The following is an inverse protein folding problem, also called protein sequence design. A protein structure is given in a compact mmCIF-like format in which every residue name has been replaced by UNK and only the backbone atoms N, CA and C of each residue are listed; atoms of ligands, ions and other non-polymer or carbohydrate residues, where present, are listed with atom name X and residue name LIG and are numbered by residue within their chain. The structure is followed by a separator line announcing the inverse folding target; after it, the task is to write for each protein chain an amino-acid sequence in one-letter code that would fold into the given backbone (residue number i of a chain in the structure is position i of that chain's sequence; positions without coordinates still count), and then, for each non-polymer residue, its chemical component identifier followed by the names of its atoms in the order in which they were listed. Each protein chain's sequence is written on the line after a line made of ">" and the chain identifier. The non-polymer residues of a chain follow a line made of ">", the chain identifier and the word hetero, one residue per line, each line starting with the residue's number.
data_IF_610391052748
#
_entry.id   IF_610391052748
#
_cell.length_a   1.000
_cell.length_b   1.000
_cell.length_c   1.000
_cell.angle_alpha   90.00
_cell.angle_beta   90.00
_cell.angle_gamma   90.00
#
_symmetry.space_group_name_H-M   'P 1'
#
loop_
_entity.id
_entity.type
_entity.pdbx_description
1 polymer ?
#
# COMPACT_ATOMS: atom_id res chain seq x y z
N UNK A 1 -20.70 -14.28 -23.45
CA UNK A 1 -21.67 -13.54 -22.33
C UNK A 1 -21.50 -11.88 -21.93
N UNK A 2 -21.99 -11.40 -22.17
CA UNK A 2 -21.82 -9.73 -21.25
C UNK A 2 -20.95 -9.93 -19.95
N UNK A 3 -19.80 -10.07 -19.30
CA UNK A 3 -19.57 -10.22 -17.78
C UNK A 3 -20.74 -8.59 -17.45
N UNK A 4 -21.41 -8.48 -16.48
CA UNK A 4 -21.50 -7.61 -15.83
C UNK A 4 -20.93 -7.39 -14.77
N UNK A 5 -20.13 -6.31 -14.61
CA UNK A 5 -19.33 -5.72 -13.46
C UNK A 5 -20.52 -4.62 -12.79
N UNK A 6 -21.16 -5.32 -11.61
CA UNK A 6 -21.22 -4.91 -10.59
C UNK A 6 -20.48 -3.70 -9.52
N UNK A 7 -20.72 -2.58 -9.13
CA UNK A 7 -20.16 -1.61 -8.14
C UNK A 7 -21.16 -1.35 -6.57
N UNK A 8 -20.35 -1.47 -5.95
CA UNK A 8 -21.27 -0.94 -4.48
C UNK A 8 -20.19 0.12 -3.73
N UNK A 9 -20.52 1.09 -3.75
CA UNK A 9 -19.60 2.38 -3.00
C UNK A 9 -19.73 2.44 -1.71
N UNK A 10 -18.99 2.52 -0.56
CA UNK A 10 -18.97 2.52 0.83
C UNK A 10 -18.05 3.71 0.99
N UNK A 11 -18.70 4.61 2.12
CA UNK A 11 -17.67 5.60 2.67
C UNK A 11 -17.45 5.27 3.66
N UNK A 12 -16.13 4.79 3.88
CA UNK A 12 -15.28 4.95 5.28
C UNK A 12 -14.99 6.11 6.07
N UNK A 13 -14.73 7.26 5.40
CA UNK A 13 -14.15 8.49 6.53
C UNK A 13 -14.21 9.50 5.79
N UNK A 14 -15.32 10.40 6.03
CA UNK A 14 -15.64 11.94 4.84
C UNK A 14 -15.60 12.71 6.41
N UNK A 15 -14.90 13.88 6.26
CA UNK A 15 -14.95 15.10 7.15
C UNK A 15 -14.42 16.55 6.63
N UNK A 16 -15.03 17.35 6.46
CA UNK A 16 -14.60 18.29 5.81
C UNK A 16 -13.71 19.40 6.26
N UNK A 17 -13.56 19.48 7.59
CA UNK A 17 -12.03 20.11 8.27
C UNK A 17 -11.14 18.62 8.29
N UNK A 18 -10.96 17.74 7.61
CA UNK A 18 -9.99 16.47 8.08
C UNK A 18 -9.87 16.72 5.91
N UNK A 19 -8.27 15.61 5.76
CA UNK A 19 -7.82 15.70 4.72
C UNK A 19 -7.12 14.12 4.98
N UNK A 20 -8.14 13.19 4.47
CA UNK A 20 -7.89 12.14 4.76
C UNK A 20 -7.24 11.33 3.31
N UNK A 21 -6.05 10.07 3.43
CA UNK A 21 -5.80 9.52 2.60
C UNK A 21 -4.53 8.41 2.33
N UNK A 22 -3.83 8.13 1.59
CA UNK A 22 -2.76 7.22 1.21
C UNK A 22 -2.95 5.64 2.17
N UNK A 23 -4.06 5.00 1.82
CA UNK A 23 -3.78 3.86 2.85
C UNK A 23 -3.08 2.45 1.98
N UNK A 24 -2.62 2.37 1.00
CA UNK A 24 -1.28 1.79 0.37
C UNK A 24 -0.15 2.17 1.08
N UNK A 25 0.06 3.09 1.62
CA UNK A 25 1.14 3.17 2.71
C UNK A 25 1.47 2.26 3.81
N UNK A 26 -0.05 1.71 4.43
CA UNK A 26 -0.15 0.96 5.42
C UNK A 26 -0.90 -0.36 5.11
N UNK A 27 -1.56 -1.22 5.41
CA UNK A 27 -2.14 -2.17 4.87
C UNK A 27 -3.95 -2.39 5.30
N UNK A 28 -4.46 -3.30 4.67
CA UNK A 28 -5.41 -4.09 4.73
C UNK A 28 -5.34 -5.34 5.49
N UNK A 29 -6.43 -6.06 5.78
CA UNK A 29 -6.33 -7.68 6.72
C UNK A 29 -8.18 -7.74 6.29
N UNK A 30 -8.11 -9.03 6.47
CA UNK A 30 -9.66 -9.69 6.27
C UNK A 30 -9.57 -10.79 7.11
N UNK A 31 -10.32 -10.96 8.26
CA UNK A 31 -10.61 -12.38 8.98
C UNK A 31 -12.22 -12.74 8.84
N UNK A 32 -12.27 -13.82 7.90
CA UNK A 32 -13.79 -13.72 7.30
C UNK A 32 -14.47 -12.58 7.02
N UNK A 33 -15.91 -12.00 7.99
CA UNK A 33 -16.39 -10.56 7.77
C UNK A 33 -15.99 -10.17 8.68
N UNK A 34 -14.74 -9.60 8.81
CA UNK A 34 -13.94 -8.43 9.56
C UNK A 34 -13.11 -8.15 8.70
N UNK A 35 -12.90 -6.48 8.57
CA UNK A 35 -11.74 -6.04 8.05
C UNK A 35 -11.29 -4.73 8.26
N UNK A 36 -9.80 -4.64 8.24
CA UNK A 36 -9.15 -3.25 9.14
C UNK A 36 -8.22 -2.95 7.78
N UNK A 37 -8.75 -1.77 7.82
CA UNK A 37 -7.93 -0.51 6.62
C UNK A 37 -7.54 0.47 7.74
N UNK A 38 -6.10 0.59 7.43
CA UNK A 38 -5.04 1.55 7.86
C UNK A 38 -4.84 2.87 6.85
N UNK A 39 -5.56 4.00 7.67
CA UNK A 39 -4.87 5.23 6.56
C UNK A 39 -4.31 6.72 7.40
N UNK A 40 -3.67 7.29 6.89
CA UNK A 40 -3.73 8.51 7.54
C UNK A 40 -5.03 10.24 7.36
N UNK A 41 -5.49 10.84 8.52
CA UNK A 41 -5.91 12.12 8.64
C UNK A 41 -4.74 12.81 9.30
N UNK A 42 -4.88 14.31 8.26
CA UNK A 42 -4.45 15.61 8.54
C UNK A 42 -5.93 16.54 8.21
N UNK A 43 -5.38 17.63 8.36
CA UNK A 43 -6.04 18.83 7.91
C UNK A 43 -6.25 19.24 6.55
N UNK A 44 -7.00 20.04 5.76
CA UNK A 44 -7.18 20.16 4.33
C UNK A 44 -6.36 21.47 4.31
N UNK A 45 -5.53 21.73 2.98
CA UNK A 45 -5.26 23.48 2.28
C UNK A 45 -5.12 23.18 1.04
N UNK A 46 -6.16 23.93 0.32
CA UNK A 46 -5.91 23.39 -1.19
C UNK A 46 -5.03 24.22 -1.51
N UNK A 47 -4.16 25.28 -1.26
CA UNK A 47 -3.18 25.69 -1.93
C UNK A 47 -1.84 24.73 -1.07
N UNK A 48 -2.13 23.72 -0.53
CA UNK A 48 -0.84 22.68 -0.31
C UNK A 48 -0.22 21.75 -1.71
N UNK A 49 -0.92 22.62 -2.70
CA UNK A 49 0.07 21.71 -3.76
C UNK A 49 -0.59 20.52 -4.75
N UNK A 50 0.32 19.46 -4.71
CA UNK A 50 0.07 18.56 -5.57
C UNK A 50 -0.94 17.36 -4.70
N UNK A 51 -0.61 17.83 -3.17
CA UNK A 51 -1.78 16.92 -1.86
C UNK A 51 -2.16 18.29 -1.17
N UNK A 52 -3.59 18.50 -1.24
CA UNK A 52 -4.40 19.83 -1.08
C UNK A 52 -4.29 19.39 0.62
N UNK A 53 -3.35 19.62 1.44
CA UNK A 53 -3.07 19.37 2.90
C UNK A 53 -2.35 20.77 3.78
N UNK A 54 -2.46 20.85 4.41
CA UNK A 54 -1.90 21.67 5.72
C UNK A 54 -0.29 20.55 6.00
N UNK A 55 1.02 21.39 5.97
CA UNK A 55 2.08 20.87 5.99
C UNK A 55 2.36 21.17 7.49
N UNK A 56 1.76 21.94 7.78
CA UNK A 56 2.38 22.50 9.22
C UNK A 56 1.80 21.97 10.33
N UNK A 57 0.85 21.13 10.22
CA UNK A 57 0.17 20.60 11.27
C UNK A 57 0.55 18.97 11.22
N UNK A 58 0.40 17.93 12.47
CA UNK A 58 0.73 16.84 11.70
C UNK A 58 -0.53 15.68 11.98
N UNK A 59 -0.13 15.10 11.13
CA UNK A 59 -0.95 13.47 10.42
C UNK A 59 -0.74 12.64 11.56
N UNK A 60 -2.02 11.93 11.48
CA UNK A 60 -2.84 11.15 12.15
C UNK A 60 -2.73 9.99 11.67
N UNK A 61 -2.37 8.55 12.04
CA UNK A 61 -2.39 7.42 11.59
C UNK A 61 -4.24 6.85 12.35
N UNK A 62 -5.10 6.73 11.64
CA UNK A 62 -5.99 6.12 11.77
C UNK A 62 -6.38 4.50 11.46
N UNK A 63 -7.53 4.10 12.01
CA UNK A 63 -8.24 2.52 11.79
C UNK A 63 -9.18 3.00 11.22
N UNK A 64 -10.00 2.47 10.49
CA UNK A 64 -11.22 1.68 9.61
C UNK A 64 -11.30 -0.11 10.18
N UNK A 65 -12.28 0.09 10.54
CA UNK A 65 -12.98 -1.21 11.13
C UNK A 65 -13.96 -2.32 10.51
N UNK A 66 -14.51 -2.89 9.53
CA UNK A 66 -15.68 -3.30 9.13
C UNK A 66 -15.77 -4.92 10.17
N UNK A 67 -17.41 -4.63 10.24
CA UNK A 67 -17.66 -6.34 10.99
C UNK A 67 -18.99 -6.93 10.03
N UNK A 68 -18.78 -6.55 8.56
CA UNK A 68 -20.37 -6.89 7.83
C UNK A 68 -19.42 -6.81 6.38
N UNK A 69 -18.56 -7.37 6.30
CA UNK A 69 -17.63 -7.56 4.44
C UNK A 69 -17.48 -5.76 4.32
N UNK A 70 -17.15 -5.56 5.17
CA UNK A 70 -16.96 -3.74 4.17
C UNK A 70 -18.14 -2.79 3.94
N UNK A 71 -19.43 -3.15 4.44
CA UNK A 71 -20.59 -2.60 3.97
C UNK A 71 -20.87 -1.51 5.54
N UNK A 72 -20.22 -1.49 6.57
CA UNK A 72 -20.20 -0.56 7.65
C UNK A 72 -19.12 -0.60 7.92
N UNK A 73 -18.79 0.60 8.55
CA UNK A 73 -17.48 1.13 8.68
C UNK A 73 -17.19 1.69 10.20
N UNK A 74 -16.80 1.64 11.29
CA UNK A 74 -15.87 2.16 12.19
C UNK A 74 -14.95 2.87 12.41
N UNK A 75 -14.34 3.91 12.77
CA UNK A 75 -12.93 4.93 12.29
C UNK A 75 -12.60 5.39 14.05
N UNK A 76 -11.57 4.77 14.28
CA UNK A 76 -10.66 5.56 15.34
C UNK A 76 -9.04 5.72 14.98
N UNK A 77 -8.50 6.72 15.60
CA UNK A 77 -7.25 6.77 15.71
C UNK A 77 -6.71 5.32 15.73
N UNK A 78 -5.59 4.27 15.15
CA UNK A 78 -5.08 3.63 14.95
C UNK A 78 -4.00 3.51 16.54
N UNK A 79 -4.92 2.17 17.36
CA UNK A 79 -4.11 1.84 18.48
C UNK A 79 -2.53 1.81 18.28
N UNK A 80 -1.80 2.47 17.93
CA UNK A 80 -0.20 1.89 17.93
C UNK A 80 0.85 2.04 19.21
N UNK A 81 1.58 1.65 19.52
CA UNK A 81 2.49 2.37 20.47
C UNK A 81 3.91 3.11 20.06
N UNK A 82 4.02 4.20 19.98
CA UNK A 82 4.88 5.26 19.84
C UNK A 82 4.25 5.72 18.04
N UNK A 83 4.92 6.61 17.78
CA UNK A 83 5.02 7.06 15.88
C UNK A 83 3.25 7.48 15.56
N UNK A 84 3.76 9.02 15.60
CA UNK A 84 2.29 9.79 15.02
C UNK A 84 2.57 10.08 13.53
N UNK A 85 1.53 9.91 12.72
CA UNK A 85 1.55 10.26 11.23
C UNK A 85 2.38 9.47 10.38
N UNK A 86 2.66 7.96 11.09
CA UNK A 86 3.39 6.66 10.66
C UNK A 86 3.12 6.79 8.75
N UNK A 87 4.37 6.53 7.97
CA UNK A 87 4.60 6.56 7.09
C UNK A 87 3.72 8.07 6.09
N UNK A 88 4.19 9.07 6.73
CA UNK A 88 3.63 10.26 6.17
C UNK A 88 4.22 11.42 6.21
N UNK A 89 5.27 11.35 7.13
CA UNK A 89 6.62 12.25 7.27
C UNK A 89 7.24 13.08 5.95
N UNK A 90 6.71 12.19 4.76
CA UNK A 90 7.34 13.62 3.87
C UNK A 90 6.16 14.64 3.42
N UNK A 91 4.82 14.30 4.19
CA UNK A 91 3.66 15.06 3.77
C UNK A 91 3.55 16.26 4.80
N UNK A 92 4.73 16.20 6.04
CA UNK A 92 4.19 17.39 6.78
C UNK A 92 5.57 18.06 6.93
N UNK A 93 5.75 19.42 7.29
CA UNK A 93 7.00 20.28 7.31
C UNK A 93 8.24 20.21 8.22
N UNK A 94 9.16 20.43 8.40
CA UNK A 94 10.05 19.59 8.91
C UNK A 94 10.01 20.39 10.74
N UNK A 95 9.86 21.14 11.00
CA UNK A 95 9.53 21.69 12.09
C UNK A 95 7.98 20.95 13.27
N UNK A 96 7.55 20.61 12.18
CA UNK A 96 6.63 19.54 12.89
C UNK A 96 6.97 17.94 13.07
N UNK A 97 8.00 17.84 12.15
CA UNK A 97 8.51 16.21 11.98
C UNK A 97 8.99 16.49 13.68
N UNK A 98 10.04 17.36 13.46
CA UNK A 98 11.11 17.12 14.27
C UNK A 98 10.40 18.09 16.01
N UNK A 99 8.85 18.25 15.87
CA UNK A 99 8.29 18.03 17.34
C UNK A 99 7.49 16.92 17.50
N UNK A 100 7.49 16.25 17.12
CA UNK A 100 6.81 15.07 17.39
C UNK A 100 7.67 14.02 18.37
N UNK A 101 6.80 12.97 18.80
CA UNK A 101 8.08 12.44 19.88
C UNK A 101 8.43 11.36 18.92
N UNK A 102 10.08 11.14 19.63
CA UNK A 102 10.81 10.20 19.08
C UNK A 102 10.28 8.61 19.25
N UNK A 103 10.29 7.95 18.11
CA UNK A 103 10.19 6.40 17.89
C UNK A 103 11.49 5.69 18.77
N UNK A 104 10.67 5.32 19.97
CA UNK A 104 11.02 4.40 20.91
C UNK A 104 11.25 2.98 19.93
N UNK A 105 12.49 2.37 19.95
CA UNK A 105 11.84 0.49 19.02
C UNK A 105 12.39 0.20 20.28
N UNK A 106 11.07 -0.75 20.04
CA UNK A 106 11.88 -2.44 20.43
C UNK A 106 12.67 -3.45 20.05
N UNK A 107 12.93 -4.25 21.20
CA UNK A 107 13.96 -5.60 20.42
C UNK A 107 12.71 -6.71 19.61
N UNK A 108 13.26 -7.18 18.57
CA UNK A 108 12.42 -7.78 18.27
C UNK A 108 12.51 -9.35 18.80
N UNK A 109 10.98 -9.37 18.98
CA UNK A 109 10.79 -10.86 19.12
C UNK A 109 10.74 -11.84 17.97
N UNK A 110 10.45 -13.29 18.29
CA UNK A 110 10.17 -14.28 17.53
C UNK A 110 8.35 -14.39 17.44
N UNK A 111 7.76 -13.72 16.41
CA UNK A 111 6.36 -14.14 16.19
C UNK A 111 6.11 -15.46 15.51
N UNK A 112 4.62 -15.79 16.15
CA UNK A 112 4.31 -16.86 15.08
C UNK A 112 3.30 -16.52 13.96
N UNK A 113 3.82 -16.82 12.64
CA UNK A 113 2.97 -15.85 11.59
C UNK A 113 1.60 -16.94 10.76
N UNK A 114 1.09 -17.82 12.01
CA UNK A 114 0.36 -18.96 11.56
C UNK A 114 -0.77 -18.48 11.99
N UNK A 115 -0.72 -17.51 13.33
CA UNK A 115 -1.78 -17.22 14.00
C UNK A 115 -3.07 -16.33 13.36
N UNK A 116 -4.08 -17.01 13.82
CA UNK A 116 -4.84 -16.23 12.28
C UNK A 116 -5.93 -15.16 12.40
N UNK A 117 -5.12 -14.50 13.47
CA UNK A 117 -5.73 -13.03 13.74
C UNK A 117 -4.03 -11.85 13.52
N UNK A 118 -3.42 -12.57 13.22
CA UNK A 118 -2.00 -11.82 12.13
C UNK A 118 -2.38 -10.93 11.56
N UNK A 119 -1.75 -9.77 11.86
CA UNK A 119 -1.27 -8.41 10.91
C UNK A 119 0.23 -7.45 11.32
N UNK A 120 0.45 -7.45 10.21
CA UNK A 120 1.91 -6.58 10.64
C UNK A 120 1.71 -5.04 9.55
N UNK A 121 2.25 -4.46 9.67
CA UNK A 121 1.86 -2.96 9.43
C UNK A 121 3.50 -2.39 9.35
N UNK A 122 4.04 -1.52 8.17
CA UNK A 122 5.34 -1.31 7.94
C UNK A 122 4.96 0.22 8.42
N UNK A 123 5.92 1.20 9.01
CA UNK A 123 6.47 3.13 9.05
C UNK A 123 7.40 2.95 8.62
N UNK A 124 7.93 4.23 8.11
CA UNK A 124 9.03 5.15 7.38
C UNK A 124 8.55 6.62 8.07
N UNK A 125 10.05 7.05 8.13
CA UNK A 125 10.46 8.89 8.21
C UNK A 125 10.19 9.39 6.97
N UNK A 126 10.49 9.01 5.75
CA UNK A 126 10.61 9.30 4.25
C UNK A 126 11.14 8.48 3.53
N UNK A 127 11.60 9.09 2.42
CA UNK A 127 11.61 8.41 0.90
C UNK A 127 12.97 8.87 0.30
N UNK A 128 14.06 9.63 0.81
CA UNK A 128 15.23 9.61 0.63
C UNK A 128 16.38 9.07 1.83
N UNK A 129 17.24 9.54 1.65
CA UNK A 129 18.80 9.36 1.65
C UNK A 129 18.09 9.78 3.49
N UNK A 130 18.75 8.43 4.70
CA UNK A 130 18.47 9.31 5.79
C UNK A 130 16.90 8.44 6.65
N UNK A 131 15.99 7.91 5.49
CA UNK A 131 14.83 7.47 5.98
C UNK A 131 15.06 6.02 6.85
N UNK A 132 14.39 6.15 7.92
CA UNK A 132 14.48 4.95 8.50
C UNK A 132 13.06 4.13 8.77
N UNK A 133 12.80 2.68 8.77
CA UNK A 133 11.68 2.43 8.67
C UNK A 133 11.61 0.95 9.39
N UNK A 134 9.98 0.81 9.78
CA UNK A 134 10.01 -0.14 11.07
C UNK A 134 8.74 -1.25 11.03
N UNK A 135 8.25 -1.73 11.92
CA UNK A 135 7.04 -2.69 11.60
C UNK A 135 6.50 -3.02 13.05
N UNK A 136 5.37 -3.14 12.72
CA UNK A 136 4.43 -3.34 14.14
C UNK A 136 3.72 -4.72 13.66
N UNK A 137 3.38 -5.37 14.99
CA UNK A 137 2.68 -6.47 14.49
C UNK A 137 1.49 -6.54 15.49
N UNK A 138 0.40 -6.99 15.04
CA UNK A 138 -0.57 -7.46 15.51
C UNK A 138 -1.13 -9.14 15.56
N UNK A 139 -1.92 -9.38 16.87
CA UNK A 139 -1.71 -10.87 16.73
C UNK A 139 -3.17 -11.02 17.33
N UNK A 140 -4.29 -9.91 16.86
CA UNK A 140 -5.40 -9.76 18.07
C UNK A 140 -6.34 -9.10 16.76
N UNK A 141 -6.01 -9.33 15.63
CA UNK A 141 -6.87 -8.63 14.64
C UNK A 141 -6.53 -7.04 14.60
N UNK A 142 -5.67 -6.46 14.33
CA UNK A 142 -5.46 -5.07 14.85
C UNK A 142 -6.14 -4.28 15.93
N UNK A 143 -6.12 -5.08 17.40
CA UNK A 143 -6.93 -4.32 18.26
C UNK A 143 -6.03 -4.11 19.10
N UNK A 144 -4.79 -4.69 19.32
CA UNK A 144 -3.15 -3.95 19.57
C UNK A 144 -2.38 -4.00 18.69
N UNK A 145 -1.48 -3.28 18.80
CA UNK A 145 0.17 -3.42 17.79
C UNK A 145 0.93 -3.42 18.91
N UNK A 146 2.30 -4.27 18.37
CA UNK A 146 3.43 -4.70 19.10
C UNK A 146 4.55 -4.24 18.11
N UNK A 147 5.53 -3.59 19.05
CA UNK A 147 6.62 -2.59 17.98
C UNK A 147 6.69 -1.50 18.64
N UNK A 148 7.48 -0.62 17.88
CA UNK A 148 7.94 -0.82 16.54
C UNK A 148 9.13 -1.21 16.66
N UNK A 149 9.34 -2.04 15.47
CA UNK A 149 10.66 -2.98 15.82
C UNK A 149 11.58 -2.45 13.95
N UNK A 150 12.71 -2.15 14.41
CA UNK A 150 13.48 -1.15 13.26
C UNK A 150 13.89 -2.29 12.39
N UNK A 151 13.60 -1.78 11.07
CA UNK A 151 14.01 -2.38 9.95
C UNK A 151 15.35 -2.48 9.69
N UNK A 152 15.88 -3.49 9.35
CA UNK A 152 17.90 -2.80 9.30
C UNK A 152 17.86 -2.19 8.03
N UNK A 153 19.04 -1.34 7.66
CA UNK A 153 19.41 -0.60 6.73
C UNK A 153 19.62 -1.36 5.60
N UNK A 154 20.14 -2.49 5.64
CA UNK A 154 20.51 -3.74 4.17
C UNK A 154 21.67 -2.95 3.49
N UNK A 155 22.44 -2.01 4.25
CA UNK A 155 23.43 -1.31 3.30
C UNK A 155 23.35 -0.34 2.41
N UNK A 156 22.12 0.44 2.74
CA UNK A 156 21.09 0.76 1.92
C UNK A 156 21.44 2.73 2.49
N UNK A 157 21.41 3.34 1.71
CA UNK A 157 21.48 4.99 2.21
C UNK A 157 19.87 5.81 3.16
N UNK A 158 18.91 4.88 2.82
CA UNK A 158 17.36 5.04 3.13
C UNK A 158 16.39 3.90 3.27
N UNK A 159 15.65 3.23 3.97
CA UNK A 159 14.65 2.58 3.68
C UNK A 159 13.11 3.05 4.27
N UNK A 160 12.74 3.35 2.60
CA UNK A 160 11.02 3.44 3.03
C UNK A 160 10.28 2.49 2.82
N UNK A 161 10.03 1.88 4.13
CA UNK A 161 9.31 0.63 3.84
C UNK A 161 7.37 0.80 3.74
N UNK A 162 6.80 -0.12 3.06
CA UNK A 162 5.32 -0.10 2.96
C UNK A 162 5.10 -1.33 3.66
N UNK A 163 4.14 -2.02 3.89
CA UNK A 163 3.54 -3.11 3.77
C UNK A 163 3.25 -4.38 2.86
N UNK A 164 4.27 -5.09 2.66
CA UNK A 164 4.37 -5.75 1.29
C UNK A 164 4.76 -7.29 2.05
N UNK A 165 4.08 -7.94 2.93
CA UNK A 165 4.76 -8.95 3.61
C UNK A 165 4.06 -10.68 2.96
N UNK A 166 4.53 -11.40 2.40
CA UNK A 166 4.50 -12.83 1.76
C UNK A 166 4.67 -14.22 3.22
N UNK A 167 3.95 -14.30 4.00
CA UNK A 167 4.10 -15.01 4.80
C UNK A 167 3.94 -16.48 4.29
N UNK A 168 5.05 -17.49 4.61
CA UNK A 168 5.92 -18.67 3.66
C UNK A 168 5.25 -19.94 4.62
N UNK A 169 5.05 -19.56 6.06
CA UNK A 169 4.67 -20.68 7.43
C UNK A 169 5.05 -19.64 8.64
N UNK A 170 4.71 -20.53 9.85
CA UNK A 170 4.95 -19.98 10.84
C UNK A 170 6.03 -18.83 11.06
N UNK A 171 7.03 -19.19 10.53
CA UNK A 171 8.39 -18.22 11.20
C UNK A 171 9.29 -17.54 9.43
N UNK A 172 8.44 -17.99 9.03
CA UNK A 172 8.92 -17.24 7.49
C UNK A 172 8.42 -16.72 6.70
N UNK A 173 9.01 -15.49 6.00
CA UNK A 173 8.03 -14.42 5.15
C UNK A 173 9.58 -13.97 3.85
N UNK A 174 8.99 -13.74 3.12
CA UNK A 174 9.09 -12.88 1.68
C UNK A 174 8.88 -11.60 1.91
N UNK A 175 9.58 -10.28 2.02
CA UNK A 175 8.99 -9.07 2.38
C UNK A 175 9.38 -8.21 0.95
N UNK A 176 9.07 -7.50 0.45
CA UNK A 176 9.36 -6.43 -0.59
C UNK A 176 9.25 -4.94 0.06
N UNK A 177 10.51 -4.66 -0.24
CA UNK A 177 10.78 -3.24 0.54
C UNK A 177 11.32 -1.80 -0.58
N UNK A 178 11.60 -1.12 -0.22
CA UNK A 178 11.79 -0.15 -1.12
C UNK A 178 12.98 0.93 -0.42
N UNK A 179 14.45 0.67 -1.08
CA UNK A 179 15.67 1.44 -1.04
C UNK A 179 15.47 2.12 -1.50
N UNK A 180 16.56 3.70 -1.21
CA UNK A 180 17.14 4.71 -2.14
C UNK A 180 17.69 4.52 -2.90
N UNK A 181 17.61 5.09 -4.10
CA UNK A 181 18.94 4.73 -5.51
C UNK A 181 19.70 5.17 -4.44
N UNK A 182 21.40 5.30 -5.18
CA UNK A 182 22.33 5.54 -5.35
C UNK A 182 22.88 6.59 -5.04
N UNK A 183 21.84 7.72 -5.79
CA UNK A 183 21.62 8.80 -5.50
C UNK A 183 20.88 9.69 -4.42
N UNK A 184 20.39 8.71 -3.33
CA UNK A 184 19.94 8.77 -2.22
C UNK A 184 18.48 9.67 -2.41
N UNK A 185 18.07 9.49 -3.59
CA UNK A 185 16.79 9.67 -4.52
C UNK A 185 15.61 8.58 -3.57
N UNK A 186 14.32 8.74 -3.55
CA UNK A 186 13.60 7.61 -3.52
C UNK A 186 13.70 6.71 -4.50
N UNK A 187 13.37 5.35 -4.70
CA UNK A 187 13.57 4.50 -5.56
C UNK A 187 13.42 2.94 -4.92
N UNK A 188 14.20 1.74 -6.13
CA UNK A 188 14.40 0.27 -5.90
C UNK A 188 13.36 -0.18 -5.06
N UNK A 189 12.94 -1.48 -6.02
CA UNK A 189 12.50 -2.87 -5.14
C UNK A 189 13.56 -3.98 -5.08
N UNK A 190 13.47 -4.42 -3.26
CA UNK A 190 14.08 -5.16 -3.40
C UNK A 190 13.22 -6.67 -2.10
N UNK A 191 13.55 -7.83 -2.16
CA UNK A 191 12.97 -8.58 -1.27
C UNK A 191 14.03 -8.58 -0.20
N UNK A 192 13.31 -9.16 1.02
CA UNK A 192 14.28 -9.67 2.47
C UNK A 192 13.53 -10.55 2.54
N UNK A 193 13.88 -11.57 3.43
CA UNK A 193 13.49 -12.52 4.53
C UNK A 193 13.55 -12.53 5.71
N UNK A 194 12.65 -13.24 6.57
CA UNK A 194 13.05 -13.70 7.58
C UNK A 194 13.17 -14.87 7.90
N UNK A 195 13.23 -15.87 8.57
CA UNK A 195 13.18 -17.48 8.63
C UNK A 195 12.64 -17.59 10.50
N UNK A 196 12.79 -16.75 11.51
CA UNK A 196 12.73 -16.60 12.53
C UNK A 196 11.64 -15.69 13.38
N UNK A 197 10.34 -15.36 12.65
CA UNK A 197 9.09 -14.60 12.94
C UNK A 197 9.43 -13.71 12.75
N UNK A 198 9.98 -12.61 12.11
CA UNK A 198 10.59 -10.96 11.94
C UNK A 198 11.70 -10.87 13.10
N UNK A 199 12.37 -11.18 13.77
CA UNK A 199 13.40 -11.83 14.51
C UNK A 199 14.79 -10.71 13.75
N UNK A 200 14.90 -11.14 12.90
CA UNK A 200 15.86 -10.61 11.88
C UNK A 200 15.44 -11.00 10.37
N UNK A 201 15.50 -9.77 9.68
CA UNK A 201 15.59 -9.76 8.21
C UNK A 201 17.03 -9.50 7.80
N UNK A 202 16.99 -10.49 6.50
CA UNK A 202 17.87 -10.61 5.64
C UNK A 202 17.62 -9.97 4.06
N UNK A 203 18.96 -9.18 3.70
CA UNK A 203 18.63 -8.84 2.57
C UNK A 203 18.43 -10.32 1.02
N UNK A 204 17.77 -10.43 0.28
CA UNK A 204 17.73 -11.50 -1.00
C UNK A 204 18.14 -11.00 -2.14
N UNK A 205 17.72 -9.76 -2.59
CA UNK A 205 17.75 -9.95 -3.93
C UNK A 205 17.05 -8.73 -4.55
N UNK A 206 17.70 -7.75 -5.52
CA UNK A 206 17.05 -6.40 -5.73
C UNK A 206 16.03 -7.07 -6.90
N UNK A 207 14.74 -6.36 -7.37
CA UNK A 207 13.98 -6.92 -8.15
C UNK A 207 14.08 -6.12 -9.81
N UNK A 208 14.56 -5.12 -9.37
CA UNK A 208 15.59 -3.93 -10.00
C UNK A 208 15.88 -2.79 -9.83
N UNK A 209 17.35 -4.00 -9.79
CA UNK A 209 18.44 -2.63 -8.99
C UNK A 209 18.61 -1.21 -9.96
N UNK A 210 18.18 -1.06 -10.99
CA UNK A 210 18.68 -0.02 -11.61
C UNK A 210 17.39 0.80 -12.81
N UNK A 211 16.19 1.26 -11.81
CA UNK A 211 15.20 1.59 -12.87
C UNK A 211 15.45 2.75 -13.27
N UNK A 212 15.03 3.34 -14.22
CA UNK A 212 15.12 4.85 -15.01
C UNK A 212 14.95 5.81 -14.18
N UNK A 213 13.91 5.95 -13.69
CA UNK A 213 13.45 6.52 -12.67
C UNK A 213 13.15 6.41 -11.10
N UNK A 214 12.18 5.79 -11.35
CA UNK A 214 12.17 5.20 -9.57
C UNK A 214 11.39 3.72 -9.66
N UNK A 215 11.09 2.70 -8.83
CA UNK A 215 10.66 1.43 -8.83
C UNK A 215 10.36 1.74 -7.25
N UNK A 216 8.74 1.75 -6.92
CA UNK A 216 8.67 1.95 -5.50
C UNK A 216 7.10 1.30 -4.90
N UNK A 217 6.51 0.95 -3.80
CA UNK A 217 5.22 0.63 -3.48
C UNK A 217 4.84 -0.65 -4.04
N UNK A 218 5.79 -1.52 -3.77
CA UNK A 218 4.84 -2.91 -4.06
C UNK A 218 4.28 -3.52 -3.69
N UNK A 219 3.35 -4.47 -4.60
CA UNK A 219 1.89 -5.09 -4.09
C UNK A 219 2.34 -6.73 -4.54
N UNK A 220 2.55 -7.21 -3.61
CA UNK A 220 2.53 -8.90 -4.03
C UNK A 220 1.79 -9.82 -3.64
N UNK A 221 1.31 -11.08 -4.37
CA UNK A 221 0.90 -11.94 -3.94
C UNK A 221 1.82 -13.34 -4.42
N UNK A 222 1.96 -14.50 -3.98
CA UNK A 222 2.05 -15.68 -4.15
C UNK A 222 0.85 -16.87 -4.64
N UNK A 223 1.31 -17.28 -6.14
CA UNK A 223 0.44 -17.82 -6.76
C UNK A 223 0.44 -19.27 -6.42
N UNK A 224 -0.56 -20.14 -6.39
CA UNK A 224 -0.80 -21.12 -6.29
C UNK A 224 -0.50 -21.95 -6.65
N UNK A 225 0.55 -21.95 -7.72
CA UNK A 225 1.78 -22.97 -8.08
C UNK A 225 3.47 -22.40 -7.91
N UNK A 226 3.18 -21.19 -6.58
CA UNK A 226 4.28 -20.99 -5.77
C UNK A 226 5.73 -20.17 -6.19
N UNK A 227 5.17 -19.36 -7.69
CA UNK A 227 5.49 -18.36 -7.77
C UNK A 227 4.99 -16.80 -7.42
N UNK A 228 6.08 -16.09 -7.11
CA UNK A 228 5.68 -14.71 -6.17
C UNK A 228 5.50 -13.20 -7.55
N UNK A 229 4.07 -12.77 -7.69
CA UNK A 229 4.42 -11.79 -8.28
C UNK A 229 4.42 -10.80 -7.86
N UNK A 230 5.12 -9.68 -8.17
CA UNK A 230 5.16 -8.06 -7.68
C UNK A 230 4.24 -6.64 -8.64
N UNK A 231 3.42 -6.71 -8.47
CA UNK A 231 3.45 -5.27 -9.13
C UNK A 231 3.86 -3.78 -8.43
N UNK A 232 4.53 -2.90 -8.73
CA UNK A 232 5.74 -2.21 -8.60
C UNK A 232 5.10 -0.72 -9.63
N UNK A 233 4.80 0.28 -8.82
CA UNK A 233 5.01 1.89 -9.10
C UNK A 233 5.79 2.24 -9.86
N UNK A 234 6.13 2.41 -10.93
CA UNK A 234 6.96 2.57 -11.40
C UNK A 234 6.84 4.17 -12.17
N UNK A 235 7.99 4.93 -12.61
CA UNK A 235 8.11 6.27 -13.11
C UNK A 235 9.42 6.49 -13.70
N UNK A 236 9.30 7.13 -14.83
CA UNK A 236 10.61 7.33 -16.10
C UNK A 236 11.39 8.49 -15.34
N UNK A 237 12.00 9.74 -16.29
CA UNK A 237 12.70 10.22 -16.06
C UNK A 237 11.49 11.59 -15.94
N UNK A 238 10.38 11.67 -16.86
CA UNK A 238 9.54 12.43 -16.24
C UNK A 238 8.65 12.49 -15.94
N UNK A 239 7.53 13.65 -15.35
CA UNK A 239 7.02 13.40 -13.89
C UNK A 239 5.56 12.56 -14.77
N UNK A 240 4.83 12.81 -15.76
CA UNK A 240 4.16 12.37 -16.35
C UNK A 240 4.17 11.00 -17.29
N UNK A 241 5.22 10.34 -16.88
CA UNK A 241 5.83 9.37 -16.87
C UNK A 241 5.76 8.03 -16.00
N UNK A 242 4.08 7.86 -15.72
CA UNK A 242 4.39 6.57 -14.34
C UNK A 242 3.28 5.31 -15.00
N UNK A 243 3.49 4.33 -14.84
CA UNK A 243 2.76 2.81 -15.11
C UNK A 243 2.98 2.26 -13.92
N UNK A 244 2.24 0.92 -14.27
CA UNK A 244 2.64 0.04 -13.15
C UNK A 244 3.28 -1.23 -13.92
N UNK A 245 4.44 -1.72 -13.46
CA UNK A 245 5.01 -3.10 -13.89
C UNK A 245 4.69 -4.38 -13.23
N UNK A 246 4.93 -5.12 -13.72
CA UNK A 246 4.98 -6.82 -12.98
C UNK A 246 6.14 -7.45 -13.32
N UNK A 247 6.52 -7.90 -12.24
CA UNK A 247 7.77 -8.64 -12.02
C UNK A 247 7.23 -9.99 -11.45
N UNK A 248 8.13 -11.46 -11.79
CA UNK A 248 8.17 -12.56 -11.53
C UNK A 248 9.37 -13.16 -10.65
N UNK A 249 8.86 -14.09 -9.45
CA UNK A 249 9.84 -14.86 -9.24
C UNK A 249 9.56 -16.32 -9.12
N UNK A 250 10.42 -17.05 -9.99
CA UNK A 250 9.83 -18.61 -9.48
C UNK A 250 11.15 -19.47 -8.58
N UNK A 251 12.08 -18.94 -7.65
CA UNK A 251 12.62 -19.34 -6.60
C UNK A 251 12.62 -18.25 -5.32
N UNK A 252 11.19 -18.26 -5.32
CA UNK A 252 11.37 -17.65 -3.74
C UNK A 252 11.47 -16.23 -3.35
N UNK A 253 11.58 -15.22 -4.51
CA UNK A 253 12.50 -14.20 -4.20
C UNK A 253 13.86 -14.07 -4.59
N UNK A 254 14.40 -14.82 -4.63
CA UNK A 254 16.02 -15.05 -4.86
C UNK A 254 16.54 -14.63 -5.98
N UNK A 255 15.55 -14.76 -7.20
CA UNK A 255 15.69 -13.65 -8.21
C UNK A 255 14.62 -13.61 -9.18
N UNK A 256 14.16 -12.41 -9.46
CA UNK A 256 13.51 -11.72 -10.40
C UNK A 256 13.04 -11.35 -12.30
N UNK A 257 12.37 -11.42 -12.05
CA UNK A 257 12.25 -11.05 -13.88
C UNK A 257 11.40 -10.02 -14.42
N UNK A 258 11.27 -9.02 -15.10
CA UNK A 258 10.34 -8.67 -15.72
C UNK A 258 9.55 -9.70 -16.59
N UNK A 259 7.82 -9.45 -16.13
CA UNK A 259 7.45 -9.98 -17.23
C UNK A 259 6.11 -9.16 -18.05
N UNK A 260 5.48 -7.99 -17.61
CA UNK A 260 4.36 -7.05 -18.57
C UNK A 260 4.32 -5.75 -17.47
N UNK A 261 3.74 -4.94 -18.33
CA UNK A 261 3.38 -3.82 -17.78
C UNK A 261 1.87 -3.81 -18.00
N UNK A 262 1.30 -4.39 -16.68
CA UNK A 262 -0.24 -4.12 -16.64
C UNK A 262 -1.02 -2.90 -16.84
N UNK A 263 -0.34 -2.02 -16.59
CA UNK A 263 -1.16 -0.14 -16.58
C UNK A 263 -0.18 0.29 -17.36
N UNK A 264 -0.32 0.77 -18.35
CA UNK A 264 1.05 1.77 -19.09
C UNK A 264 0.59 3.17 -18.67
N UNK A 265 -0.21 3.72 -18.18
CA UNK A 265 -0.20 5.40 -17.65
C UNK A 265 -1.15 5.30 -15.94
N UNK A 266 -0.72 5.52 -15.36
CA UNK A 266 -1.33 6.25 -13.55
C UNK A 266 -1.46 7.62 -13.80
N UNK A 267 -1.19 8.26 -14.98
CA UNK A 267 -0.86 10.12 -14.83
C UNK A 267 0.12 10.63 -13.84
N UNK A 268 -0.01 11.90 -13.79
CA UNK A 268 1.24 12.39 -13.21
C UNK A 268 1.41 12.27 -11.64
N UNK A 269 2.04 11.97 -11.71
CA UNK A 269 2.86 11.20 -9.81
C UNK A 269 2.57 9.80 -9.82
N UNK A 270 2.16 9.45 -10.60
CA UNK A 270 1.23 8.12 -10.46
C UNK A 270 0.90 7.45 -9.27
N UNK A 271 0.28 6.09 -9.39
CA UNK A 271 -0.24 5.05 -8.11
C UNK A 271 0.41 4.10 -8.01
N UNK A 272 0.29 3.62 -6.57
CA UNK A 272 0.66 2.51 -6.38
C UNK A 272 -0.75 0.84 -7.03
N UNK A 273 -0.47 -0.09 -7.52
CA UNK A 273 -1.15 -0.51 -7.73
C UNK A 273 -1.46 -2.04 -6.74
N UNK A 274 -2.57 -2.39 -6.45
CA UNK A 274 -3.18 -3.64 -5.45
C UNK A 274 -3.42 -4.34 -6.40
N UNK A 275 -2.22 -5.80 -5.93
CA UNK A 275 -2.60 -6.45 -6.85
C UNK A 275 -3.08 -8.24 -5.93
N UNK A 276 -4.13 -8.79 -6.44
CA UNK A 276 -5.05 -9.87 -5.91
C UNK A 276 -5.38 -10.83 -6.92
N UNK A 277 -4.90 -11.95 -6.56
CA UNK A 277 -5.87 -12.95 -7.12
C UNK A 277 -7.11 -13.70 -6.72
N UNK A 278 -7.96 -13.66 -7.83
CA UNK A 278 -9.43 -14.24 -7.40
C UNK A 278 -9.76 -15.89 -7.34
N UNK A 279 -10.87 -16.25 -6.88
CA UNK A 279 -10.63 -17.96 -6.34
C UNK A 279 -10.62 -18.56 -7.79
N UNK A 280 -10.83 -18.03 -9.35
CA UNK A 280 -10.68 -18.51 -10.18
C UNK A 280 -9.59 -18.51 -10.99
N UNK A 281 -8.37 -17.98 -9.99
CA UNK A 281 -7.20 -17.38 -10.50
C UNK A 281 -7.23 -16.26 -11.44
N UNK A 282 -7.95 -15.69 -11.76
CA UNK A 282 -7.93 -14.09 -12.07
C UNK A 282 -7.12 -13.64 -11.11
N UNK A 283 -5.97 -12.46 -11.93
CA UNK A 283 -5.35 -11.79 -11.36
C UNK A 283 -6.11 -10.12 -11.56
N UNK A 284 -6.12 -9.54 -10.59
CA UNK A 284 -6.60 -8.30 -10.63
C UNK A 284 -5.60 -7.12 -9.89
N UNK A 285 -5.73 -5.76 -10.85
CA UNK A 285 -4.56 -4.95 -10.62
C UNK A 285 -5.56 -3.53 -10.23
N UNK A 286 -5.95 -3.38 -9.07
CA UNK A 286 -7.00 -2.05 -8.87
C UNK A 286 -5.83 -0.67 -8.49
N UNK A 287 -5.95 0.16 -9.00
CA UNK A 287 -4.97 1.33 -8.87
C UNK A 287 -6.01 2.59 -8.96
N UNK A 288 -5.42 4.26 -8.42
CA UNK A 288 -6.06 5.28 -9.32
C UNK A 288 -5.64 5.80 -10.32
N UNK A 289 -6.06 5.84 -11.28
CA UNK A 289 -5.49 6.92 -12.09
C UNK A 289 -5.79 8.71 -12.09
N UNK A 290 -4.41 8.98 -12.25
CA UNK A 290 -4.60 10.41 -11.78
C UNK A 290 -4.36 11.16 -13.56
N UNK A 291 -5.02 10.41 -14.82
CA UNK A 291 -5.28 11.28 -15.77
C UNK A 291 -6.10 11.11 -15.68
N UNK A 292 -6.91 11.73 -16.51
CA UNK A 292 -8.21 12.04 -17.18
C UNK A 292 -9.07 10.90 -17.56
N UNK A 293 -10.38 10.54 -17.61
CA UNK A 293 -11.30 10.79 -16.67
C UNK A 293 -10.50 9.99 -15.06
N UNK A 294 -10.36 10.89 -14.40
CA UNK A 294 -9.95 10.47 -12.72
C UNK A 294 -10.76 9.73 -12.79
N UNK A 295 -10.22 8.45 -11.41
CA UNK A 295 -10.99 7.43 -10.64
C UNK A 295 -10.06 6.51 -10.34
N UNK A 296 -10.89 5.20 -9.66
CA UNK A 296 -10.00 4.00 -9.46
C UNK A 296 -10.50 3.11 -10.76
N UNK A 297 -9.59 2.51 -10.77
CA UNK A 297 -9.61 1.53 -11.93
C UNK A 297 -9.24 -0.13 -11.49
N UNK A 298 -9.53 -1.07 -12.51
CA UNK A 298 -9.33 -2.20 -12.05
C UNK A 298 -8.41 -3.02 -13.54
N UNK A 299 -7.50 -3.25 -13.98
CA UNK A 299 -7.37 -4.16 -14.86
C UNK A 299 -7.29 -5.81 -14.33
N UNK A 300 -7.48 -6.88 -15.32
CA UNK A 300 -7.83 -8.10 -15.30
C UNK A 300 -6.79 -8.64 -16.23
N UNK A 301 -6.28 -9.74 -15.33
CA UNK A 301 -5.57 -11.26 -16.14
C UNK A 301 -5.57 -12.62 -16.38
N UNK A 302 -5.99 -13.40 -17.53
CA UNK A 302 -6.47 -14.40 -16.92
C UNK A 302 -5.60 -15.49 -17.58
N UNK A 303 -4.13 -15.04 -17.01
CA UNK A 303 -3.38 -15.90 -17.63
C UNK A 303 -2.00 -15.31 -16.82
N UNK A 304 -2.25 -15.44 -15.66
CA UNK A 304 -0.64 -15.10 -15.55
C UNK A 304 -0.40 -14.20 -15.13
N UNK A 305 -0.61 -12.88 -15.41
CA UNK A 305 -0.40 -11.28 -15.53
C UNK A 305 0.35 -11.35 -16.99
N UNK A 306 0.34 -12.56 -17.93
CA UNK A 306 1.28 -12.00 -19.18
C UNK A 306 0.34 -11.28 -20.19
N UNK A 307 -0.80 -11.14 -20.25
CA UNK A 307 -2.02 -10.14 -20.56
C UNK A 307 -3.28 -9.53 -19.80
N UNK A 308 -3.15 -8.06 -19.91
CA UNK A 308 -4.01 -7.77 -18.98
C UNK A 308 -5.07 -7.20 -20.03
N UNK A 309 -6.41 -6.93 -19.66
CA UNK A 309 -7.47 -6.25 -19.89
C UNK A 309 -6.82 -4.83 -20.14
N UNK A 310 -8.21 -4.09 -21.08
CA UNK A 310 -8.37 -2.63 -20.73
C UNK A 310 -9.30 -2.64 -19.47
N UNK A 311 -8.53 -1.01 -18.93
CA UNK A 311 -9.10 -0.14 -17.73
C UNK A 311 -10.07 -0.57 -17.66
N UNK A 312 -10.91 -1.09 -16.19
CA UNK A 312 -12.56 -1.44 -16.09
C UNK A 312 -12.61 0.35 -15.18
N UNK A 313 -13.29 1.16 -14.88
CA UNK A 313 -13.45 1.68 -14.01
C UNK A 313 -14.45 1.28 -12.89
N UNK A 314 -13.83 1.59 -11.84
CA UNK A 314 -14.62 1.12 -10.35
C UNK A 314 -15.35 2.53 -9.90
N UNK A 315 -14.41 3.28 -9.86
CA UNK A 315 -15.51 4.84 -9.12
C UNK A 315 -14.90 5.72 -9.98
N UNK A 316 -15.63 6.50 -10.34
CA UNK A 316 -15.03 7.72 -11.16
C UNK A 316 -14.83 8.92 -10.34
N UNK A 317 -14.05 10.10 -10.17
CA UNK A 317 -13.64 11.04 -9.32
C UNK A 317 -14.11 12.24 -10.15
N UNK A 318 -15.27 12.96 -9.34
CA UNK A 318 -15.93 14.19 -10.01
C UNK A 318 -14.82 15.50 -9.77
N UNK A 319 -13.47 15.27 -8.48
CA UNK A 319 -13.30 16.34 -8.58
C UNK A 319 -11.63 16.42 -9.45
N UNK A 320 -10.36 16.26 -8.54
CA UNK A 320 -8.94 16.32 -8.94
C UNK A 320 -7.99 14.96 -9.15
N UNK A 321 -7.09 15.19 -9.30
CA UNK A 321 -5.90 13.70 -9.26
C UNK A 321 -5.26 13.97 -8.07
N UNK A 322 -6.27 14.04 -6.97
CA UNK A 322 -5.74 13.62 -5.57
C UNK A 322 -5.73 12.89 -4.94
N UNK A 323 -6.13 11.67 -5.59
CA UNK A 323 -6.43 10.47 -5.43
C UNK A 323 -6.03 9.10 -5.32
N UNK A 324 -6.35 7.51 -4.85
CA UNK A 324 -5.94 6.49 -5.34
C UNK A 324 -5.18 5.97 -3.89
N UNK A 325 -4.23 5.42 -4.06
CA UNK A 325 -3.68 4.92 -2.92
C UNK A 325 -4.18 3.27 -2.84
N UNK A 326 -4.77 2.34 -3.96
CA UNK A 326 -5.69 1.33 -3.32
C UNK A 326 -5.06 0.46 -2.56
N UNK A 327 -5.69 -0.38 -1.66
CA UNK A 327 -5.86 -1.62 -1.24
C UNK A 327 -7.06 -2.35 -0.97
N UNK A 328 -6.40 -3.58 -1.62
CA UNK A 328 -7.78 -5.07 -1.61
C UNK A 328 -7.28 -6.23 -0.92
N UNK A 329 -8.77 -6.93 -0.87
CA UNK A 329 -8.80 -7.79 -0.36
C UNK A 329 -10.58 -8.86 -0.63
N UNK A 330 -10.31 -9.73 -1.20
CA UNK A 330 -11.02 -10.65 -1.59
C UNK A 330 -12.05 -10.93 -0.07
N UNK A 331 -13.73 -10.84 -0.83
CA UNK A 331 -14.49 -11.53 -0.11
C UNK A 331 -14.77 -12.94 -0.18
N UNK A 332 -15.21 -13.31 1.00
CA UNK A 332 -15.92 -15.03 1.03
C UNK A 332 -16.79 -15.07 0.02
N UNK A 333 -17.69 -14.41 -0.83
CA UNK A 333 -18.54 -14.22 -2.02
C UNK A 333 -18.17 -14.22 -3.15
N UNK A 334 -16.65 -13.83 -3.38
CA UNK A 334 -15.80 -13.80 -3.84
C UNK A 334 -15.65 -12.16 -5.03
N UNK A 335 -16.69 -11.62 -4.30
CA UNK A 335 -16.22 -10.25 -4.68
C UNK A 335 -14.80 -9.19 -3.93
N UNK A 336 -14.49 -8.27 -5.12
CA UNK A 336 -13.57 -7.50 -4.28
C UNK A 336 -13.63 -7.00 -3.65
N UNK A 337 -13.44 -6.23 -2.32
CA UNK A 337 -13.20 -4.87 -1.59
C UNK A 337 -12.09 -4.05 -2.01
N UNK A 338 -11.72 -3.15 -2.65
CA UNK A 338 -11.33 -1.95 -3.11
C UNK A 338 -11.06 -0.77 -2.20
N UNK A 339 -10.78 -0.33 -1.30
CA UNK A 339 -10.88 0.58 -0.40
C UNK A 339 -9.16 1.69 -1.22
N UNK A 340 -9.85 2.58 -0.85
CA UNK A 340 -8.70 4.43 -1.27
C UNK A 340 -8.89 5.44 -0.64
N UNK A 341 -8.50 6.27 -1.13
CA UNK A 341 -8.80 8.14 -0.79
C UNK A 341 -9.07 8.21 -2.13
N UNK A 342 -10.34 9.38 -2.40
CA UNK A 342 -10.85 10.11 -3.43
C UNK A 342 -11.31 11.40 -3.45
N UNK A 343 -11.55 12.33 -4.06
CA UNK A 343 -12.20 13.20 -3.71
C UNK A 343 -13.08 14.09 -4.78
N UNK A 344 -14.90 14.40 -4.90
CA UNK A 344 -15.85 14.68 -5.90
C UNK A 344 -16.11 16.04 -5.87
N UNK A 345 -15.14 16.94 -5.23
CA UNK A 345 -14.76 18.46 -5.18
C UNK A 345 -13.23 18.51 -5.80
N UNK A 346 -12.41 19.27 -6.31
CA UNK A 346 -11.79 19.83 -6.62
C UNK A 346 -10.32 20.45 -5.36
N UNK A 347 -11.76 21.28 -4.83
CA UNK A 347 -11.57 21.97 -3.42
C UNK A 347 -12.00 21.20 -2.30
N UNK A 348 -13.26 20.61 -2.70
CA UNK A 348 -13.23 19.34 -1.40
C UNK A 348 -12.62 19.48 -0.58
N UNK A 349 -12.79 18.00 0.15
CA UNK A 349 -11.93 17.04 1.40
C UNK A 349 -11.65 15.80 0.64
N UNK A 350 -10.45 15.22 0.96
CA UNK A 350 -10.15 14.11 0.38
C UNK A 350 -10.24 13.17 1.52
N UNK A 351 -11.48 12.30 1.10
CA UNK A 351 -12.31 11.01 1.99
C UNK A 351 -12.18 9.77 1.55
N UNK A 352 -12.04 8.66 2.61
CA UNK A 352 -11.39 7.57 2.41
C UNK A 352 -12.80 6.34 1.89
N UNK A 353 -12.96 5.70 0.99
CA UNK A 353 -14.32 5.17 0.15
C UNK A 353 -13.40 4.04 0.01
N UNK A 354 -14.51 3.14 -0.12
CA UNK A 354 -14.21 1.27 -0.63
C UNK A 354 -15.00 1.06 -1.74
N UNK A 355 -14.76 0.71 -2.91
CA UNK A 355 -15.46 -0.21 -3.79
C UNK A 355 -15.95 -1.90 -3.93
N UNK A 356 -17.32 -2.24 -3.28
CA UNK A 356 -17.34 -3.41 -3.38
C UNK A 356 -17.91 -4.12 -4.98
N UNK A 357 -16.78 -4.88 -5.70
CA UNK A 357 -16.79 -4.67 -7.23
C UNK A 357 -16.90 -6.47 -7.27
N UNK A 358 -18.08 -6.75 -8.35
CA UNK A 358 -18.08 -8.38 -8.80
C UNK A 358 -17.52 -8.33 -10.22
N UNK A 359 -17.02 -9.12 -10.37
CA UNK A 359 -15.70 -9.05 -11.57
C UNK A 359 -16.34 -10.43 -13.13
#
# INVERSE_FOLDING_TARGET
>A
MKTYISNLNQEIYRNIDRYAGWPANYGIWKWENEIVLIFTSGYPNIEGGFHARDRSKPLVTMQARSLDNGITWSVSECPIPYGVGLGAYEHMNQDVIDSLEEIRFEEPKSFDFNNKDFAVMCGKTGLSKGAESWYYISNDRCKNWNGPYKIPMFNQSGIAARTDWLIQDNKTAVIMLTATKTNGKEGRVFSCITKDGGKTLEFLSWINEFPEGYDIMPSSIQLKNGNILTAIRSKGSKLENCWIDLFISKDNGLSWKYLSRPVDSTGKGGNPGSLVQLDDGRLVITFGSRKEPYGIYAVISENEGNHWSKPICLRKSSGNHDIGYTRSVLRDDGKLITAYYINDDPNGERFIESTITEF
#
